data_IF_581570607958
#
_entry.id   IF_581570607958
#
_cell.length_a   1.000
_cell.length_b   1.000
_cell.length_c   1.000
_cell.angle_alpha   90.00
_cell.angle_beta   90.00
_cell.angle_gamma   90.00
#
_symmetry.space_group_name_H-M   'P 1'
#
loop_
_entity.id
_entity.type
_entity.pdbx_description
1 polymer ?
#
# COMPACT_ATOMS: atom_id res chain seq x y z
N UNK A 1 -0.60 6.83 -8.58
CA UNK A 1 -0.48 6.70 -6.94
C UNK A 1 -1.32 7.23 -6.65
N UNK A 2 -2.62 7.36 -6.14
CA UNK A 2 -3.47 8.65 -5.56
C UNK A 2 -3.04 8.00 -3.82
N UNK A 3 -3.02 9.39 -3.60
CA UNK A 3 -2.32 9.59 -1.87
C UNK A 3 -3.44 10.37 -1.20
N UNK A 4 -4.30 11.00 -2.00
CA UNK A 4 -5.01 12.37 -1.35
C UNK A 4 -6.39 12.39 -1.95
N UNK A 5 -7.11 12.76 -1.14
CA UNK A 5 -8.72 12.95 -1.27
C UNK A 5 -9.53 13.50 -2.61
N UNK A 6 -8.81 14.64 -2.82
CA UNK A 6 -8.96 15.64 -4.43
C UNK A 6 -8.40 14.74 -5.38
N UNK A 7 -7.21 13.71 -5.70
CA UNK A 7 -6.72 13.22 -6.87
C UNK A 7 -7.88 11.97 -6.73
N UNK A 8 -8.55 11.13 -5.72
CA UNK A 8 -9.42 10.40 -5.57
C UNK A 8 -10.70 11.19 -6.77
N UNK A 9 -11.24 11.78 -5.86
CA UNK A 9 -12.60 12.79 -6.29
C UNK A 9 -12.58 12.69 -7.54
N UNK A 10 -11.67 13.13 -8.10
CA UNK A 10 -10.69 13.60 -9.67
C UNK A 10 -11.11 12.22 -10.49
N UNK A 11 -10.79 11.01 -10.26
CA UNK A 11 -10.89 9.85 -10.58
C UNK A 11 -12.16 9.42 -10.84
N UNK A 12 -13.49 9.63 -9.66
CA UNK A 12 -14.72 9.30 -8.89
C UNK A 12 -15.42 9.67 -10.26
N UNK A 13 -14.83 11.31 -10.55
CA UNK A 13 -15.84 11.90 -10.75
C UNK A 13 -15.68 11.32 -12.68
N UNK A 14 -14.80 11.57 -12.80
CA UNK A 14 -14.45 10.41 -14.40
C UNK A 14 -14.92 9.36 -14.88
N UNK A 15 -14.86 8.29 -13.59
CA UNK A 15 -15.55 7.42 -13.96
C UNK A 15 -17.20 7.30 -13.86
N UNK A 16 -17.64 8.57 -13.54
CA UNK A 16 -18.80 9.01 -13.57
C UNK A 16 -19.70 8.88 -14.55
N UNK A 17 -18.78 9.68 -15.31
CA UNK A 17 -18.71 10.54 -16.62
C UNK A 17 -18.58 9.43 -17.44
N UNK A 18 -18.46 8.29 -17.24
CA UNK A 18 -17.89 7.53 -18.41
C UNK A 18 -16.88 7.07 -18.72
N UNK A 19 -16.04 7.76 -18.50
CA UNK A 19 -14.18 7.79 -18.96
C UNK A 19 -13.57 6.52 -18.08
N UNK A 20 -12.88 5.40 -19.03
CA UNK A 20 -12.45 4.76 -18.73
C UNK A 20 -10.64 5.01 -17.78
N UNK A 21 -11.07 5.31 -16.76
CA UNK A 21 -9.88 5.56 -15.99
C UNK A 21 -9.94 4.64 -14.45
N UNK A 22 -8.58 4.03 -14.13
CA UNK A 22 -8.50 3.62 -12.57
C UNK A 22 -7.35 4.19 -11.66
N UNK A 23 -8.15 4.01 -10.52
CA UNK A 23 -6.84 4.57 -9.44
C UNK A 23 -6.33 3.75 -8.68
N UNK A 24 -5.46 3.66 -8.06
CA UNK A 24 -4.40 3.11 -7.62
C UNK A 24 -3.44 3.78 -5.99
N UNK A 25 -4.19 3.57 -4.80
CA UNK A 25 -3.61 4.14 -3.69
C UNK A 25 -2.81 3.08 -3.84
N UNK A 26 -1.43 3.59 -2.71
CA UNK A 26 -0.39 3.01 -2.26
C UNK A 26 -0.75 2.03 -0.55
N UNK A 27 -0.55 1.01 -0.34
CA UNK A 27 -0.83 0.60 0.90
C UNK A 27 0.31 1.52 1.98
N UNK A 28 1.47 2.17 1.51
CA UNK A 28 1.64 3.23 2.83
C UNK A 28 0.98 4.35 2.90
N UNK A 29 0.11 5.02 1.48
CA UNK A 29 -0.76 6.04 1.57
C UNK A 29 -2.68 5.74 2.50
N UNK A 30 -2.13 4.68 2.81
CA UNK A 30 -3.73 4.17 3.40
C UNK A 30 -3.43 3.57 4.57
N UNK A 31 -2.07 3.33 5.15
CA UNK A 31 -1.54 3.09 6.30
C UNK A 31 -0.67 4.54 7.46
N UNK A 32 0.30 4.59 6.71
CA UNK A 32 1.02 6.09 6.87
C UNK A 32 0.54 7.24 6.94
N UNK A 33 1.30 8.59 7.46
CA UNK A 33 0.45 10.04 7.01
C UNK A 33 1.90 10.45 7.33
N UNK A 34 1.81 12.16 7.13
CA UNK A 34 2.99 12.76 6.92
C UNK A 34 3.47 13.35 8.42
N UNK A 35 2.51 12.61 10.03
CA UNK A 35 3.48 12.56 11.05
C UNK A 35 4.99 12.05 11.15
N UNK A 36 5.24 10.78 10.24
CA UNK A 36 6.04 10.26 10.23
C UNK A 36 7.41 11.16 9.54
N UNK A 37 7.10 12.64 8.90
CA UNK A 37 8.19 13.08 8.46
C UNK A 37 8.59 14.39 9.46
N UNK A 38 7.61 14.76 10.61
CA UNK A 38 8.76 15.28 11.71
C UNK A 38 8.73 14.75 12.68
N UNK A 39 9.43 13.26 12.31
CA UNK A 39 10.18 12.72 13.17
C UNK A 39 11.51 13.37 13.62
N UNK A 40 12.27 13.68 15.30
CA UNK A 40 13.32 14.06 15.00
C UNK A 40 14.52 13.02 14.68
N UNK A 41 14.35 11.51 14.69
CA UNK A 41 15.37 11.18 14.25
C UNK A 41 15.29 11.49 12.71
N UNK A 42 16.44 12.01 12.17
CA UNK A 42 16.20 12.52 10.22
C UNK A 42 16.58 10.49 9.73
N UNK A 43 17.25 10.09 10.04
CA UNK A 43 17.11 8.38 8.92
C UNK A 43 15.29 8.30 9.27
N UNK A 44 14.76 7.88 10.24
CA UNK A 44 13.29 7.83 10.17
C UNK A 44 12.69 8.77 9.10
N UNK A 45 12.82 9.75 9.48
CA UNK A 45 11.89 10.32 8.54
C UNK A 45 12.29 10.37 6.89
N UNK A 46 13.86 10.56 6.99
CA UNK A 46 13.81 9.91 5.01
C UNK A 46 14.10 8.65 4.71
N UNK A 47 14.14 7.82 5.44
CA UNK A 47 13.48 6.55 5.06
C UNK A 47 12.07 6.91 4.72
N UNK A 48 11.24 7.37 4.86
CA UNK A 48 9.81 7.55 4.53
C UNK A 48 9.29 9.02 3.43
N UNK A 49 10.72 9.30 2.91
CA UNK A 49 10.16 10.39 1.57
C UNK A 49 9.98 9.28 0.40
N UNK A 50 8.91 9.50 -0.24
CA UNK A 50 8.64 8.85 -1.76
C UNK A 50 7.67 9.72 -2.07
N UNK A 51 7.24 9.78 -3.65
CA UNK A 51 6.50 10.39 -4.40
C UNK A 51 5.45 9.65 -4.47
N UNK A 52 4.21 9.76 -4.76
CA UNK A 52 3.57 11.53 -4.02
C UNK A 52 3.75 11.17 -2.77
N UNK A 53 4.29 11.93 -1.88
CA UNK A 53 4.34 12.08 -0.46
C UNK A 53 3.21 11.49 0.15
N UNK A 54 3.23 10.88 1.59
CA UNK A 54 2.45 10.66 2.88
C UNK A 54 1.53 12.08 2.84
N UNK A 55 0.37 12.25 2.79
CA UNK A 55 -0.56 12.88 2.98
C UNK A 55 -0.75 13.35 4.29
N UNK A 56 -1.83 13.92 5.22
CA UNK A 56 -2.57 14.29 6.17
C UNK A 56 -3.54 13.18 6.26
N UNK A 57 -3.75 12.22 7.56
CA UNK A 57 -4.47 11.38 8.11
C UNK A 57 -5.60 11.42 7.46
N UNK A 58 -6.33 12.35 7.14
CA UNK A 58 -7.61 12.59 6.70
C UNK A 58 -8.07 12.23 5.42
N UNK A 59 -6.93 12.31 4.60
CA UNK A 59 -6.83 11.52 3.31
C UNK A 59 -7.24 10.32 3.09
N UNK A 60 -6.92 9.19 4.45
CA UNK A 60 -7.38 8.21 4.20
C UNK A 60 -8.76 7.30 4.00
N UNK A 61 -9.16 8.24 4.65
CA UNK A 61 -10.91 8.12 4.96
C UNK A 61 -11.50 7.83 3.50
N UNK A 62 -10.56 8.78 2.77
CA UNK A 62 -11.44 8.73 1.79
C UNK A 62 -10.74 7.94 0.48
N UNK A 63 -9.24 7.03 0.55
CA UNK A 63 -8.83 6.49 -0.13
C UNK A 63 -9.24 5.17 -0.01
N UNK A 64 -9.67 4.75 1.60
CA UNK A 64 -10.31 3.80 2.14
C UNK A 64 -11.93 3.13 0.98
N UNK A 65 -12.93 4.57 1.54
CA UNK A 65 -14.20 4.55 0.56
C UNK A 65 -14.03 4.71 -0.52
N UNK A 66 -12.69 4.59 -1.43
CA UNK A 66 -12.97 4.26 -2.50
C UNK A 66 -12.46 3.36 -3.31
N UNK A 67 -11.65 2.05 -2.23
CA UNK A 67 -11.17 0.99 -2.48
C UNK A 67 -12.65 0.26 -2.45
N UNK A 68 -13.41 0.83 -1.14
CA UNK A 68 -14.85 0.13 -0.97
C UNK A 68 -16.03 0.28 -2.03
N UNK A 69 -16.43 1.40 -2.48
CA UNK A 69 -17.06 1.56 -3.76
C UNK A 69 -16.60 1.83 -4.97
N UNK A 70 -15.51 1.17 -5.07
CA UNK A 70 -14.95 0.28 -6.59
C UNK A 70 -14.46 1.80 -7.61
N UNK A 71 -14.03 2.97 -7.02
CA UNK A 71 -13.92 4.01 -7.44
C UNK A 71 -12.40 3.70 -7.79
N UNK A 72 -11.56 3.51 -6.29
CA UNK A 72 -10.20 3.40 -6.76
C UNK A 72 -10.32 2.03 -6.85
N UNK A 73 -9.48 1.07 -7.70
CA UNK A 73 -9.54 -0.16 -8.43
C UNK A 73 -8.50 -1.16 -7.93
N UNK A 74 -7.09 -0.74 -7.30
CA UNK A 74 -6.38 -1.87 -7.14
C UNK A 74 -5.41 -0.78 -6.21
N UNK A 75 -4.82 -1.60 -4.96
CA UNK A 75 -3.83 -1.47 -4.14
C UNK A 75 -2.60 -2.09 -4.82
N UNK A 76 -1.19 -1.04 -5.04
CA UNK A 76 -0.08 -0.81 -5.26
C UNK A 76 1.18 -0.82 -3.89
N UNK A 77 2.51 -0.81 -3.99
CA UNK A 77 3.08 -0.61 -3.35
C UNK A 77 4.54 0.55 -3.66
N UNK A 78 4.55 0.59 -5.14
CA UNK A 78 5.67 1.84 -5.76
C UNK A 78 7.19 0.94 -5.12
N UNK A 79 7.16 0.14 -4.87
CA UNK A 79 7.98 -1.17 -4.47
C UNK A 79 9.70 0.04 -4.91
N UNK A 80 10.20 0.27 -4.21
CA UNK A 80 11.64 0.84 -4.12
C UNK A 80 12.72 0.60 -3.20
N UNK A 81 13.49 -0.17 -3.46
CA UNK A 81 14.32 -0.24 -2.31
C UNK A 81 15.90 0.36 -2.25
N UNK A 82 15.82 1.42 -1.63
CA UNK A 82 16.85 2.10 -1.14
C UNK A 82 16.74 1.99 0.39
N UNK A 83 18.39 2.01 0.99
CA UNK A 83 19.01 1.76 2.07
C UNK A 83 19.26 2.94 2.76
N UNK A 84 19.32 2.79 4.25
CA UNK A 84 19.77 3.93 5.05
C UNK A 84 20.66 5.27 4.67
N UNK A 85 21.56 4.33 4.21
CA UNK A 85 23.03 4.79 3.60
C UNK A 85 22.53 5.62 2.17
N UNK A 86 22.01 5.41 1.19
CA UNK A 86 21.36 6.16 0.34
C UNK A 86 20.81 6.74 0.33
N UNK A 87 19.64 6.98 1.34
CA UNK A 87 18.13 7.93 1.86
C UNK A 87 19.29 9.03 2.76
N UNK A 88 20.83 8.82 2.85
CA UNK A 88 21.57 10.04 3.64
C UNK A 88 22.68 10.82 2.47
N UNK A 89 22.49 10.43 1.07
CA UNK A 89 22.82 11.43 0.45
C UNK A 89 22.19 12.90 0.33
N UNK A 90 20.72 12.86 1.11
CA UNK A 90 20.29 14.36 0.94
C UNK A 90 20.03 15.03 2.50
N UNK A 91 21.44 14.22 3.46
CA UNK A 91 21.85 14.76 4.13
C UNK A 91 22.36 16.75 4.04
N UNK A 92 21.76 17.91 4.56
CA UNK A 92 21.51 19.21 4.15
C UNK A 92 21.41 19.38 2.73
N UNK A 93 20.44 18.52 1.79
CA UNK A 93 20.00 18.82 0.97
C UNK A 93 18.85 18.12 0.82
N UNK A 94 17.80 17.98 0.76
CA UNK A 94 16.79 17.21 0.57
C UNK A 94 15.91 17.20 -0.63
N UNK A 95 16.58 17.79 -1.70
CA UNK A 95 16.41 17.28 -2.81
C UNK A 95 16.76 15.68 -3.36
N UNK A 96 18.17 15.59 -2.82
CA UNK A 96 19.13 14.54 -2.92
C UNK A 96 18.42 13.34 -2.24
N UNK A 97 17.36 13.32 -1.65
CA UNK A 97 17.26 12.16 -0.71
C UNK A 97 16.44 10.61 -2.06
N UNK A 98 16.98 9.84 -1.89
CA UNK A 98 16.56 8.77 -3.45
C UNK A 98 15.01 8.85 -2.95
N UNK A 99 14.05 8.97 -3.84
CA UNK A 99 12.54 8.77 -3.29
C UNK A 99 11.78 7.41 -3.49
N UNK A 100 10.87 6.75 -2.30
CA UNK A 100 10.48 5.63 -2.73
C UNK A 100 10.51 5.04 -1.31
N UNK A 101 9.88 3.91 -1.03
CA UNK A 101 10.31 3.25 -0.10
C UNK A 101 9.91 1.43 0.14
N UNK A 102 9.80 0.45 0.84
CA UNK A 102 9.53 -0.70 0.57
C UNK A 102 8.36 -0.89 0.80
N UNK A 103 8.06 -2.10 0.94
CA UNK A 103 6.38 -2.09 0.78
C UNK A 103 5.55 -3.83 0.16
N UNK A 104 6.88 -4.40 -0.82
CA UNK A 104 6.05 -5.37 -1.60
C UNK A 104 5.48 -6.60 -0.78
N UNK A 105 6.73 -6.62 -0.26
CA UNK A 105 6.14 -8.66 1.02
C UNK A 105 4.84 -8.06 1.96
N UNK A 106 4.91 -6.65 2.63
CA UNK A 106 3.87 -5.89 3.66
C UNK A 106 2.49 -5.84 3.33
N UNK A 107 2.63 -5.53 1.76
CA UNK A 107 0.91 -5.12 0.96
C UNK A 107 -0.22 -5.96 1.41
N UNK A 108 -0.22 -7.12 1.15
CA UNK A 108 -1.40 -8.17 1.38
C UNK A 108 -1.72 -8.04 3.13
N UNK A 109 -0.67 -8.18 3.80
CA UNK A 109 -0.73 -8.42 5.34
C UNK A 109 -1.34 -7.28 5.62
N UNK A 110 -0.66 -6.07 5.66
CA UNK A 110 -0.81 -4.61 5.90
C UNK A 110 -3.00 -4.25 5.63
N UNK A 111 -2.54 -4.41 4.23
CA UNK A 111 -4.44 -4.11 3.99
C UNK A 111 -5.15 -5.53 4.22
N UNK A 112 -4.82 -6.81 4.93
CA UNK A 112 -5.40 -7.25 5.46
C UNK A 112 -5.98 -6.90 6.75
N UNK A 113 -4.86 -6.26 7.60
CA UNK A 113 -5.25 -6.09 9.03
C UNK A 113 -6.25 -4.76 9.07
N UNK A 114 -5.36 -3.65 8.05
CA UNK A 114 -5.76 -2.29 8.14
C UNK A 114 -7.56 -2.14 7.27
N UNK A 115 -7.79 -3.37 6.63
CA UNK A 115 -8.81 -3.08 5.63
C UNK A 115 -9.91 -4.19 6.23
N UNK A 116 -9.56 -5.63 6.26
CA UNK A 116 -10.64 -6.73 6.44
C UNK A 116 -10.66 -6.79 7.95
N UNK A 117 -9.57 -7.07 8.55
CA UNK A 117 -10.39 -7.05 10.21
C UNK A 117 -10.59 -5.79 10.77
N UNK A 118 -10.77 -5.09 10.25
CA UNK A 118 -11.62 -3.39 10.91
C UNK A 118 -12.88 -3.47 9.93
N UNK A 119 -12.96 -4.25 8.75
CA UNK A 119 -14.13 -4.17 8.94
C UNK A 119 -14.15 -2.97 7.61
N UNK A 120 -13.43 -1.97 6.79
CA UNK A 120 -13.42 -1.23 5.68
C UNK A 120 -13.83 -2.19 4.60
N UNK A 121 -12.83 -3.45 4.45
CA UNK A 121 -13.18 -3.83 3.62
C UNK A 121 -13.54 -5.31 3.84
N UNK A 122 -14.51 -6.11 2.72
CA UNK A 122 -14.92 -7.07 2.75
C UNK A 122 -13.46 -8.14 2.03
N UNK A 123 -13.87 -9.58 2.28
CA UNK A 123 -12.80 -10.39 1.96
C UNK A 123 -12.88 -10.44 0.42
N UNK A 124 -13.62 -10.16 -0.37
CA UNK A 124 -14.19 -10.13 -1.72
C UNK A 124 -13.80 -8.43 -2.19
N UNK A 125 -13.81 -7.61 -1.67
CA UNK A 125 -13.02 -6.75 -1.61
C UNK A 125 -11.90 -6.52 -1.93
N UNK A 126 -11.10 -7.27 -0.87
CA UNK A 126 -9.76 -7.84 -0.31
C UNK A 126 -9.06 -8.32 -1.49
N UNK A 127 -9.90 -9.22 -2.06
CA UNK A 127 -9.36 -10.22 -3.33
C UNK A 127 -9.50 -9.18 -4.90
N UNK A 128 -10.71 -8.67 -4.70
CA UNK A 128 -10.84 -7.60 -6.04
C UNK A 128 -9.83 -6.76 -6.20
N UNK A 129 -9.38 -6.08 -4.98
CA UNK A 129 -8.53 -4.53 -5.30
C UNK A 129 -7.17 -4.85 -5.52
N UNK A 130 -6.63 -6.58 -5.00
CA UNK A 130 -5.23 -7.17 -5.02
C UNK A 130 -5.36 -7.82 -5.78
N UNK A 131 -6.27 -8.72 -6.77
CA UNK A 131 -6.37 -9.95 -8.05
C UNK A 131 -6.80 -9.25 -9.06
N UNK A 132 -8.29 -9.40 -9.01
CA UNK A 132 -9.57 -9.39 -10.14
C UNK A 132 -9.52 -8.41 -10.71
N UNK A 133 -8.81 -7.14 -10.26
CA UNK A 133 -9.63 -6.34 -10.73
C UNK A 133 -7.96 -5.83 -11.93
N UNK A 134 -7.26 -6.06 -11.07
CA UNK A 134 -5.77 -5.52 -11.97
C UNK A 134 -5.91 -6.63 -13.39
N UNK A 135 -6.23 -8.10 -13.20
CA UNK A 135 -6.49 -9.06 -14.10
C UNK A 135 -7.56 -8.40 -15.53
N UNK A 136 -8.55 -7.95 -14.99
CA UNK A 136 -9.32 -7.07 -16.32
C UNK A 136 -9.03 -5.88 -16.26
N UNK A 137 -8.03 -5.07 -15.78
CA UNK A 137 -7.57 -3.73 -16.82
C UNK A 137 -6.80 -4.22 -17.58
N UNK A 138 -5.94 -5.45 -17.55
CA UNK A 138 -4.46 -6.00 -18.06
C UNK A 138 -4.95 -6.85 -19.60
N UNK A 139 -6.55 -7.17 -19.05
CA UNK A 139 -6.94 -8.24 -20.18
C UNK A 139 -6.68 -9.45 -19.82
N UNK A 140 -5.94 -9.96 -18.75
CA UNK A 140 -5.93 -11.27 -18.82
C UNK A 140 -7.06 -12.19 -17.62
N UNK A 141 -7.81 -11.61 -17.13
CA UNK A 141 -8.95 -11.96 -16.81
C UNK A 141 -9.95 -12.64 -18.03
N UNK A 142 -10.45 -13.90 -17.64
CA UNK A 142 -10.23 -14.58 -16.25
C UNK A 142 -9.11 -15.94 -16.47
N UNK A 143 -8.25 -15.89 -17.06
CA UNK A 143 -6.93 -16.67 -17.22
C UNK A 143 -6.17 -16.78 -15.89
N UNK A 144 -5.98 -15.22 -15.45
CA UNK A 144 -5.27 -14.77 -14.38
C UNK A 144 -6.51 -13.89 -13.44
N UNK A 145 -6.63 -13.95 -12.33
CA UNK A 145 -7.18 -12.96 -10.90
C UNK A 145 -9.10 -13.79 -10.84
N UNK A 146 -8.70 -15.32 -11.05
CA UNK A 146 -10.20 -15.79 -10.65
C UNK A 146 -9.56 -17.52 -10.56
N UNK A 147 -10.37 -18.13 -9.25
CA UNK A 147 -10.57 -19.55 -9.16
C UNK A 147 -11.43 -19.88 -9.67
N UNK A 148 -10.83 -20.86 -11.33
CA UNK A 148 -11.98 -21.76 -12.33
C UNK A 148 -11.37 -22.24 -12.86
N UNK A 149 -12.02 -23.50 -13.29
CA UNK A 149 -11.57 -24.27 -14.82
C UNK A 149 -11.14 -23.28 -15.72
N UNK A 150 -9.78 -24.27 -16.14
CA UNK A 150 -9.36 -23.08 -17.28
C UNK A 150 -8.32 -22.08 -16.79
N UNK A 151 -8.61 -21.68 -15.88
CA UNK A 151 -7.55 -20.52 -14.85
C UNK A 151 -6.41 -20.74 -14.88
N UNK A 152 -5.13 -20.14 -14.63
CA UNK A 152 -4.23 -20.32 -13.96
C UNK A 152 -3.89 -20.86 -12.64
N UNK A 153 -3.64 -21.54 -12.09
CA UNK A 153 -3.29 -22.07 -10.87
C UNK A 153 -1.96 -21.33 -10.04
N UNK A 154 -2.49 -19.86 -10.03
CA UNK A 154 -1.28 -18.93 -9.61
C UNK A 154 -2.17 -18.97 -8.20
N UNK A 155 -2.20 -19.22 -7.12
CA UNK A 155 -2.47 -19.33 -6.09
C UNK A 155 -2.25 -19.29 -5.07
N UNK A 156 -2.64 -18.28 -3.93
CA UNK A 156 -2.27 -17.50 -2.18
C UNK A 156 -3.34 -18.52 -1.19
N UNK A 157 -2.47 -19.77 -0.77
CA UNK A 157 -3.17 -19.78 0.83
C UNK A 157 -3.09 -19.32 1.71
N UNK A 158 -4.53 -18.44 2.37
CA UNK A 158 -4.35 -17.31 3.14
C UNK A 158 -4.60 -17.62 4.95
N UNK A 159 -3.80 -17.67 5.39
CA UNK A 159 -4.51 -18.08 6.85
C UNK A 159 -4.80 -16.77 7.32
N UNK A 160 -5.58 -16.26 7.78
CA UNK A 160 -6.39 -15.47 8.38
C UNK A 160 -6.08 -14.94 9.55
N UNK A 161 -5.83 -15.89 10.62
CA UNK A 161 -5.31 -15.86 11.86
C UNK A 161 -3.78 -15.86 12.20
N UNK A 162 -3.09 -16.12 11.28
CA UNK A 162 -1.67 -16.12 10.93
C UNK A 162 -1.12 -14.66 11.77
N UNK A 163 -0.30 -14.50 12.28
CA UNK A 163 0.45 -13.14 12.71
C UNK A 163 1.62 -13.27 12.68
N UNK A 164 2.08 -11.99 11.96
CA UNK A 164 3.76 -11.69 11.54
C UNK A 164 4.24 -10.48 11.87
N UNK A 165 5.48 -10.75 12.55
CA UNK A 165 6.22 -9.17 13.00
C UNK A 165 7.13 -8.41 11.98
N UNK A 166 6.48 -7.18 11.93
CA UNK A 166 7.10 -6.82 10.40
C UNK A 166 8.34 -6.48 10.94
N UNK A 167 9.41 -6.60 10.30
CA UNK A 167 10.53 -6.00 10.94
C UNK A 167 11.50 -6.08 9.65
N UNK A 168 12.90 -5.46 9.78
CA UNK A 168 13.70 -5.16 8.73
C UNK A 168 14.27 -6.94 8.65
N UNK A 169 14.82 -7.50 9.74
CA UNK A 169 15.27 -8.44 10.28
C UNK A 169 14.27 -9.94 9.27
N UNK A 170 13.09 -9.48 9.36
CA UNK A 170 12.20 -11.00 8.91
C UNK A 170 11.48 -10.50 7.63
N UNK A 171 12.46 -9.50 6.59
CA UNK A 171 11.85 -9.20 5.18
C UNK A 171 12.83 -10.29 4.59
N UNK A 172 12.60 -10.44 3.41
CA UNK A 172 13.25 -10.95 2.20
C UNK A 172 13.57 -9.30 1.29
N UNK A 173 13.37 -8.71 1.39
CA UNK A 173 14.29 -7.37 0.30
C UNK A 173 15.04 -7.09 1.64
N UNK A 174 16.32 -6.40 0.37
CA UNK A 174 17.53 -6.05 1.01
C UNK A 174 17.72 -5.01 1.81
N UNK A 175 16.30 -4.23 1.72
CA UNK A 175 16.56 -2.54 2.58
C UNK A 175 16.71 -3.12 4.24
N UNK A 176 17.31 -2.17 4.58
CA UNK A 176 17.94 -2.34 6.02
C UNK A 176 16.90 -1.56 7.08
N UNK A 177 15.69 -0.94 6.71
CA UNK A 177 14.68 -1.03 7.33
C UNK A 177 12.96 -1.78 7.01
N UNK A 178 12.32 -1.30 7.73
CA UNK A 178 10.58 -1.69 6.91
C UNK A 178 10.30 -0.24 7.53
N UNK A 179 9.43 0.23 6.59
CA UNK A 179 8.53 1.73 7.04
C UNK A 179 7.36 1.03 7.84
N UNK A 180 6.76 -0.15 7.62
CA UNK A 180 5.74 -0.73 8.62
C UNK A 180 6.20 -1.22 9.76
N UNK A 181 7.61 -1.32 9.70
CA UNK A 181 7.79 -1.88 11.47
C UNK A 181 7.98 -0.65 12.55
N UNK A 182 6.95 -1.01 13.56
CA UNK A 182 6.48 0.17 14.52
C UNK A 182 7.60 -0.47 15.98
N UNK A 183 8.01 0.88 16.34
CA UNK A 183 8.81 0.53 17.17
C UNK A 183 7.80 0.14 18.78
N UNK A 184 8.29 -0.87 18.68
CA UNK A 184 7.61 -1.25 19.56
C UNK A 184 6.03 -1.33 20.52
N UNK A 185 5.47 -0.75 19.85
CA UNK A 185 3.71 -0.45 20.70
C UNK A 185 2.62 -0.65 20.09
N UNK A 186 2.24 -0.50 18.56
CA UNK A 186 0.99 -0.92 18.27
C UNK A 186 0.63 -1.70 16.80
N UNK A 187 1.82 -2.11 16.67
CA UNK A 187 1.02 -3.78 15.57
C UNK A 187 1.18 -4.84 16.33
N UNK A 188 0.93 -5.07 17.69
CA UNK A 188 0.83 -6.66 18.30
C UNK A 188 -0.65 -7.10 17.64
N UNK A 189 -0.19 -8.28 16.48
CA UNK A 189 -1.46 -8.71 15.83
C UNK A 189 -1.51 -9.89 17.07
N UNK A 190 -2.40 -9.47 18.23
CA UNK A 190 -2.91 -10.34 19.64
C UNK A 190 -2.45 -11.67 19.50
N UNK A 191 -1.68 -12.61 19.90
CA UNK A 191 -2.01 -14.25 19.99
C UNK A 191 -3.31 -14.79 20.39
#
# INVERSE_FOLDING_TARGET
>A
HTSCEEAHEAIRRAKQAGKRVWGEPLIQHLTLDESEYFNKDWDHAARRVMSPPFRNKLHQDSLWAGLQSGSLSVVATDHCAFTTEQKRYGVGDFTKIPNGTGGLEDRLPMLWTNGVRTGRLTMNEFVAVTSTNIAKILNCYPKKGAVMVGADADLIVWDPNKTKVISANHQQSSIDYNVFAVSYTHLRAHE
#
